data_IF_961800793268
#
_entry.id   IF_961800793268
#
_cell.length_a   1.000
_cell.length_b   1.000
_cell.length_c   1.000
_cell.angle_alpha   90.00
_cell.angle_beta   90.00
_cell.angle_gamma   90.00
#
_symmetry.space_group_name_H-M   'P 1'
#
loop_
_entity.id
_entity.type
_entity.pdbx_description
1 polymer ?
#
# COMPACT_ATOMS: atom_id res chain seq x y z
N UNK A 1 12.28 29.83 17.61
CA UNK A 1 11.43 29.44 16.38
C UNK A 1 10.57 28.22 16.56
N UNK A 2 9.18 28.54 17.00
CA UNK A 2 7.74 28.32 17.17
C UNK A 2 7.75 26.74 16.30
N UNK A 3 7.67 25.86 16.73
CA UNK A 3 7.21 24.56 15.63
C UNK A 3 5.97 24.31 15.62
N UNK A 4 5.78 23.90 14.02
CA UNK A 4 4.60 23.43 13.22
C UNK A 4 3.34 23.49 14.25
N UNK A 5 3.58 22.19 15.20
CA UNK A 5 2.76 21.35 15.70
C UNK A 5 2.40 22.52 17.11
N UNK A 6 3.21 22.83 17.21
CA UNK A 6 3.06 23.79 18.54
C UNK A 6 2.09 24.97 18.31
N UNK A 7 2.18 25.78 17.14
CA UNK A 7 1.22 26.54 16.40
C UNK A 7 -0.70 25.99 16.03
N UNK A 8 -0.55 24.89 15.85
CA UNK A 8 -1.58 24.04 15.32
C UNK A 8 -2.02 23.82 16.91
N UNK A 9 -1.32 23.42 17.85
CA UNK A 9 -2.04 23.39 19.06
C UNK A 9 -2.98 24.00 19.69
N UNK A 10 -2.09 25.35 19.92
CA UNK A 10 -2.59 26.65 20.24
C UNK A 10 -4.20 26.94 18.97
N UNK A 11 -4.24 26.88 17.68
CA UNK A 11 -5.07 27.34 16.86
C UNK A 11 -6.15 26.34 17.08
N UNK A 12 -6.35 24.87 17.34
CA UNK A 12 -6.89 24.34 17.52
C UNK A 12 -7.74 24.22 19.05
N UNK A 13 -6.52 25.10 20.37
CA UNK A 13 -7.27 25.54 21.36
C UNK A 13 -7.91 26.81 21.81
N UNK A 14 -7.84 27.45 20.89
CA UNK A 14 -8.52 29.47 20.71
C UNK A 14 -9.50 28.96 19.80
N UNK A 15 -9.63 28.06 18.74
CA UNK A 15 -10.83 27.75 18.51
C UNK A 15 -12.02 26.73 19.09
N UNK A 16 -11.50 26.44 20.08
CA UNK A 16 -12.56 26.06 21.21
C UNK A 16 -12.72 24.20 20.52
N UNK A 17 -11.82 23.88 19.61
CA UNK A 17 -12.19 22.34 19.12
C UNK A 17 -11.15 21.24 19.42
N UNK A 18 -11.16 21.39 21.35
CA UNK A 18 -10.50 20.24 22.31
C UNK A 18 -11.53 19.70 22.54
N UNK A 19 -12.46 18.70 21.90
CA UNK A 19 -13.42 18.25 21.48
C UNK A 19 -13.58 16.68 21.19
N UNK A 20 -14.07 15.44 21.45
CA UNK A 20 -14.14 14.19 21.44
C UNK A 20 -14.93 13.81 20.01
N UNK A 21 -15.74 15.17 19.38
CA UNK A 21 -16.16 15.34 18.15
C UNK A 21 -15.39 15.67 16.86
N UNK A 22 -14.44 16.28 17.25
CA UNK A 22 -13.18 16.56 16.35
C UNK A 22 -11.97 14.87 15.99
N UNK A 23 -11.66 14.63 14.95
CA UNK A 23 -10.79 14.06 14.37
C UNK A 23 -9.63 15.14 13.68
N UNK A 24 -8.61 14.70 14.43
CA UNK A 24 -7.35 15.18 13.69
C UNK A 24 -6.51 13.96 13.10
N UNK A 25 -6.46 14.63 11.93
CA UNK A 25 -5.99 13.60 10.95
C UNK A 25 -4.20 13.78 10.11
N UNK A 26 -3.30 12.99 10.52
CA UNK A 26 -1.83 13.63 10.28
C UNK A 26 -1.44 12.16 9.22
N UNK A 27 -0.35 12.95 8.61
CA UNK A 27 0.55 11.89 7.90
C UNK A 27 0.84 10.59 8.64
N UNK A 28 1.29 10.59 9.19
CA UNK A 28 1.74 9.55 10.37
C UNK A 28 1.79 9.69 11.98
N UNK A 29 1.76 8.31 12.30
CA UNK A 29 1.63 7.83 13.96
C UNK A 29 2.65 9.14 14.77
N UNK A 30 3.53 9.03 14.42
CA UNK A 30 4.94 9.84 15.10
C UNK A 30 4.69 11.39 15.24
N UNK A 31 3.53 11.84 13.88
CA UNK A 31 3.24 13.30 13.90
C UNK A 31 2.11 13.83 15.32
N UNK A 32 1.34 12.25 15.30
CA UNK A 32 0.55 12.07 16.46
C UNK A 32 0.71 12.86 17.85
N UNK A 33 2.06 11.66 18.12
CA UNK A 33 3.06 12.10 19.47
C UNK A 33 3.55 13.09 19.83
N UNK A 34 3.79 13.95 18.45
CA UNK A 34 4.16 15.39 19.00
C UNK A 34 3.23 16.39 19.23
N UNK A 35 2.07 15.99 18.62
CA UNK A 35 0.84 16.98 18.96
C UNK A 35 0.26 16.79 20.16
N UNK A 36 0.14 15.85 20.52
CA UNK A 36 -0.34 15.27 21.85
C UNK A 36 0.82 16.11 23.13
N UNK A 37 2.19 15.78 22.89
CA UNK A 37 3.14 16.81 23.56
C UNK A 37 3.08 18.28 23.59
N UNK A 38 2.47 18.85 22.25
CA UNK A 38 2.40 20.10 22.20
C UNK A 38 0.99 20.57 22.85
N UNK A 39 -0.10 19.63 22.98
CA UNK A 39 -1.11 19.82 23.84
C UNK A 39 -0.80 20.18 25.17
N UNK A 40 -0.32 18.97 25.70
CA UNK A 40 0.34 18.47 27.23
C UNK A 40 1.27 19.86 27.73
N UNK A 41 1.96 20.29 26.72
CA UNK A 41 2.53 22.00 26.85
C UNK A 41 1.76 23.09 27.40
N UNK A 42 0.12 23.41 26.50
CA UNK A 42 -0.82 24.27 26.73
C UNK A 42 -1.66 24.26 27.21
N UNK A 43 -2.38 22.97 27.81
CA UNK A 43 -3.25 22.69 28.85
C UNK A 43 -2.74 22.73 30.27
N UNK A 44 -3.46 23.17 31.10
CA UNK A 44 -3.38 23.02 32.69
C UNK A 44 -4.41 22.27 33.42
N UNK A 45 -5.27 22.02 32.70
CA UNK A 45 -6.56 21.39 33.42
C UNK A 45 -6.15 19.41 32.46
N UNK A 46 -7.10 18.77 33.65
CA UNK A 46 -7.22 17.34 32.28
C UNK A 46 -8.44 17.96 31.37
N UNK A 47 -8.10 17.10 30.08
CA UNK A 47 -9.32 17.68 29.26
C UNK A 47 -9.25 16.44 28.07
N UNK A 48 -10.32 15.93 27.69
CA UNK A 48 -10.36 15.11 26.41
C UNK A 48 -10.15 15.33 25.52
N UNK A 49 -8.73 15.20 25.11
CA UNK A 49 -8.54 14.95 23.84
C UNK A 49 -8.96 14.45 22.55
N UNK A 50 -9.23 15.54 21.11
CA UNK A 50 -9.93 14.77 20.16
C UNK A 50 -8.90 13.62 19.66
N UNK A 51 -9.81 12.78 18.91
CA UNK A 51 -9.24 11.66 18.28
C UNK A 51 -7.88 12.11 17.19
N UNK A 52 -6.84 11.80 17.41
CA UNK A 52 -5.36 11.88 16.73
C UNK A 52 -5.13 11.04 16.15
N UNK A 53 -5.31 10.53 15.04
CA UNK A 53 -4.37 9.51 13.52
C UNK A 53 -4.23 9.87 13.07
N UNK A 54 -3.82 8.84 12.55
CA UNK A 54 -3.03 8.82 11.17
C UNK A 54 -3.47 8.52 10.02
N UNK A 55 -2.97 8.97 8.42
CA UNK A 55 -3.94 8.97 7.73
C UNK A 55 -4.22 7.82 7.21
N UNK A 56 -3.46 6.99 7.30
CA UNK A 56 -3.96 4.80 7.24
C UNK A 56 -4.57 4.39 8.33
N UNK A 57 -4.33 5.09 9.85
CA UNK A 57 -5.88 4.44 10.98
C UNK A 57 -7.22 5.08 10.14
N UNK A 58 -7.23 6.39 9.83
CA UNK A 58 -8.46 6.75 9.24
C UNK A 58 -9.06 6.73 8.67
N UNK A 59 -7.86 5.43 7.45
CA UNK A 59 -8.73 5.26 6.28
C UNK A 59 -8.80 3.43 6.63
N UNK A 60 -8.36 2.88 7.39
CA UNK A 60 -8.65 1.61 8.16
C UNK A 60 -10.19 1.66 8.74
N UNK A 61 -10.24 3.09 9.69
CA UNK A 61 -11.58 2.46 10.62
C UNK A 61 -12.44 3.26 9.68
N UNK A 62 -12.21 3.81 8.38
CA UNK A 62 -13.47 4.43 7.60
C UNK A 62 -14.47 3.09 6.59
N UNK A 63 -13.15 1.83 6.22
CA UNK A 63 -13.27 0.63 5.74
C UNK A 63 -13.46 -0.39 6.06
N UNK A 64 -12.75 -0.45 7.50
CA UNK A 64 -12.62 -1.72 8.00
C UNK A 64 -11.55 -2.98 7.65
N UNK A 65 -10.90 -1.99 6.53
CA UNK A 65 -10.01 -2.94 5.89
C UNK A 65 -8.50 -2.35 7.23
N UNK A 66 -7.78 -3.73 7.35
CA UNK A 66 -6.14 -3.08 7.70
C UNK A 66 -5.37 -3.48 7.14
N UNK A 67 -3.87 -2.76 7.40
CA UNK A 67 -2.43 -3.06 6.67
C UNK A 67 -2.22 -4.14 7.78
N UNK A 68 -2.15 -5.23 7.26
CA UNK A 68 -0.98 -6.55 8.19
C UNK A 68 0.41 -6.50 8.02
N UNK A 69 0.97 -6.84 9.17
CA UNK A 69 2.64 -7.35 8.67
C UNK A 69 2.73 -7.59 7.26
N UNK A 70 4.16 -7.24 6.88
CA UNK A 70 5.20 -8.05 5.62
C UNK A 70 4.81 -9.17 5.53
N UNK A 71 5.00 -9.92 6.16
CA UNK A 71 5.31 -11.55 6.63
C UNK A 71 3.85 -12.13 5.81
N UNK A 72 2.78 -11.23 6.48
CA UNK A 72 1.27 -12.04 6.07
C UNK A 72 0.89 -11.60 4.48
N UNK A 73 1.27 -10.25 4.29
CA UNK A 73 1.17 -9.96 2.83
C UNK A 73 1.97 -11.48 1.62
N UNK A 74 3.38 -11.63 2.69
CA UNK A 74 4.04 -12.45 1.82
C UNK A 74 3.16 -14.03 1.65
N UNK A 75 3.22 -14.15 2.60
CA UNK A 75 2.21 -15.45 2.69
C UNK A 75 0.42 -15.32 1.59
N UNK A 76 0.19 -14.37 1.76
CA UNK A 76 -1.19 -14.00 1.02
C UNK A 76 -1.34 -14.38 -0.82
N UNK A 77 0.07 -13.54 -0.99
CA UNK A 77 0.53 -13.59 -2.15
C UNK A 77 1.14 -14.56 -2.92
N UNK A 78 1.62 -15.55 -1.69
CA UNK A 78 2.23 -17.11 -2.24
C UNK A 78 1.19 -18.15 -2.69
N UNK A 79 0.10 -17.90 -1.63
CA UNK A 79 -1.53 -18.66 -1.88
C UNK A 79 -1.96 -18.25 -3.20
N UNK A 80 -1.49 -17.15 -3.86
CA UNK A 80 -2.30 -16.60 -5.32
C UNK A 80 -1.10 -17.19 -6.23
N UNK A 81 0.10 -16.98 -6.17
CA UNK A 81 1.28 -17.97 -6.49
C UNK A 81 0.94 -19.27 -6.91
N UNK A 82 0.81 -20.24 -5.88
CA UNK A 82 0.56 -21.61 -5.85
C UNK A 82 -0.82 -21.60 -7.09
N UNK A 83 -1.68 -20.55 -7.09
CA UNK A 83 -2.99 -20.94 -7.72
C UNK A 83 -2.98 -20.85 -9.34
N UNK A 84 -1.87 -19.42 -9.52
CA UNK A 84 -1.58 -19.26 -11.11
C UNK A 84 -0.19 -19.69 -11.90
N UNK A 85 0.33 -20.49 -11.08
CA UNK A 85 1.65 -21.59 -11.49
C UNK A 85 1.15 -23.14 -11.21
N UNK A 86 1.49 -23.62 -12.36
CA UNK A 86 1.54 -24.88 -12.59
C UNK A 86 2.16 -25.98 -11.77
N UNK A 87 3.10 -25.01 -11.80
CA UNK A 87 4.58 -25.71 -10.95
C UNK A 87 5.18 -24.02 -10.32
N UNK A 88 4.52 -23.86 -8.78
CA UNK A 88 4.76 -22.74 -8.01
C UNK A 88 6.30 -23.19 -7.40
N UNK A 89 7.12 -21.89 -7.39
CA UNK A 89 8.40 -22.09 -6.60
C UNK A 89 8.26 -22.53 -5.21
N UNK A 90 9.00 -22.86 -4.73
CA UNK A 90 8.99 -23.13 -3.07
C UNK A 90 8.98 -21.57 -2.71
N UNK A 91 8.75 -21.42 -1.17
CA UNK A 91 8.09 -20.31 -0.44
C UNK A 91 9.63 -19.72 -0.68
N UNK A 92 10.71 -19.86 -0.28
CA UNK A 92 12.03 -19.51 0.28
C UNK A 92 12.49 -18.79 -1.47
N UNK A 93 12.26 -19.28 -2.44
CA UNK A 93 12.87 -18.99 -3.44
C UNK A 93 11.78 -18.04 -4.14
N UNK A 94 9.80 -17.73 -4.06
CA UNK A 94 9.03 -17.20 -4.09
C UNK A 94 9.57 -15.53 -3.09
N UNK A 95 10.36 -15.36 -2.05
CA UNK A 95 10.38 -14.74 -1.27
C UNK A 95 11.54 -13.66 -1.45
N UNK A 96 12.50 -14.33 -2.38
CA UNK A 96 13.09 -13.34 -2.79
C UNK A 96 12.82 -12.32 -4.35
N UNK A 97 11.95 -12.31 -4.72
CA UNK A 97 10.84 -11.50 -5.53
C UNK A 97 9.70 -10.72 -5.11
N UNK A 98 8.92 -11.24 -4.00
CA UNK A 98 8.29 -11.05 -3.96
C UNK A 98 7.33 -9.96 -2.69
N UNK A 99 8.89 -9.28 -2.05
CA UNK A 99 8.64 -8.09 -1.73
C UNK A 99 8.79 -6.96 -2.87
N UNK A 100 9.11 -7.19 -4.25
CA UNK A 100 9.40 -6.71 -5.37
C UNK A 100 7.84 -6.04 -5.74
N UNK A 101 7.29 -7.47 -5.82
CA UNK A 101 5.92 -7.51 -6.89
C UNK A 101 5.07 -6.48 -5.55
N UNK A 102 4.70 -7.09 -4.20
CA UNK A 102 4.22 -5.82 -3.58
C UNK A 102 4.07 -4.99 -3.37
N UNK A 103 5.95 -4.42 -3.68
CA UNK A 103 6.31 -3.02 -3.75
C UNK A 103 5.70 -2.29 -5.01
N UNK A 104 5.58 -3.12 -6.53
CA UNK A 104 5.11 -2.49 -7.09
C UNK A 104 3.47 -2.36 -7.56
N UNK A 105 2.49 -3.47 -7.04
CA UNK A 105 1.16 -3.53 -6.93
C UNK A 105 0.92 -1.97 -5.77
N UNK A 106 1.52 -2.15 -4.47
CA UNK A 106 1.24 -0.58 -4.19
C UNK A 106 1.54 0.44 -4.89
N UNK A 107 2.59 0.87 -5.83
CA UNK A 107 2.32 1.99 -6.57
C UNK A 107 1.36 2.31 -7.50
N UNK A 108 1.23 0.92 -8.19
CA UNK A 108 0.09 0.85 -9.06
C UNK A 108 -1.42 1.24 -7.93
N UNK A 109 -1.99 0.75 -6.93
CA UNK A 109 -2.53 1.37 -6.23
C UNK A 109 -2.74 2.84 -5.70
N UNK A 110 -1.47 3.31 -4.91
CA UNK A 110 -1.07 4.64 -4.45
C UNK A 110 -1.16 5.64 -5.81
N UNK A 111 -0.87 5.19 -6.84
CA UNK A 111 -0.64 5.81 -8.03
C UNK A 111 -2.13 5.98 -8.87
N UNK A 112 -3.15 5.22 -8.61
CA UNK A 112 -4.49 5.10 -8.98
C UNK A 112 -4.77 4.47 -10.79
N UNK A 113 -3.36 3.79 -10.99
CA UNK A 113 -3.06 3.44 -12.45
C UNK A 113 -4.13 2.40 -12.69
N UNK A 114 -4.66 2.13 -14.01
CA UNK A 114 -5.26 1.66 -14.40
C UNK A 114 -4.44 0.06 -15.13
N UNK A 115 -5.09 -0.73 -14.02
CA UNK A 115 -3.66 -1.87 -14.19
C UNK A 115 -4.42 -2.43 -15.59
N UNK A 116 -5.09 -2.64 -16.10
CA UNK A 116 -5.50 -3.45 -17.05
C UNK A 116 -4.89 -2.96 -18.73
N UNK A 117 -4.95 -1.64 -18.64
CA UNK A 117 -4.02 -0.87 -19.68
C UNK A 117 -2.72 -1.10 -19.62
N UNK A 118 -2.13 -0.99 -17.87
CA UNK A 118 -0.98 -0.86 -17.71
C UNK A 118 0.13 -2.35 -17.74
N UNK A 119 -0.35 -3.23 -17.74
CA UNK A 119 -0.37 -4.63 -17.83
C UNK A 119 -0.30 -5.15 -18.89
N UNK A 120 -1.18 -4.46 -20.21
CA UNK A 120 -1.55 -4.83 -21.83
C UNK A 120 -0.26 -4.25 -22.27
N UNK A 121 -0.21 -2.86 -21.33
CA UNK A 121 0.95 -2.19 -22.33
C UNK A 121 2.63 -2.57 -22.45
N UNK A 122 2.50 -3.22 -21.07
CA UNK A 122 3.68 -4.12 -20.54
C UNK A 122 4.33 -5.31 -21.20
N UNK A 123 3.13 -5.91 -21.67
CA UNK A 123 3.28 -6.90 -22.35
C UNK A 123 3.35 -7.00 -23.70
N UNK A 124 2.05 -5.60 -24.26
CA UNK A 124 2.88 -5.39 -26.04
C UNK A 124 4.69 -4.94 -25.90
N UNK A 125 4.96 -4.12 -24.70
CA UNK A 125 6.19 -3.54 -24.88
C UNK A 125 7.18 -4.25 -24.97
N UNK A 126 6.91 -5.82 -24.05
CA UNK A 126 7.73 -6.78 -24.16
C UNK A 126 7.41 -7.78 -25.50
N UNK A 127 6.70 -7.85 -26.09
CA UNK A 127 6.35 -8.19 -27.46
C UNK A 127 6.96 -7.56 -28.28
N UNK A 128 7.02 -5.66 -28.37
CA UNK A 128 7.58 -5.31 -29.66
C UNK A 128 9.07 -4.89 -29.42
N UNK A 129 9.40 -4.94 -28.34
CA UNK A 129 11.44 -4.98 -27.83
C UNK A 129 11.06 -6.08 -27.87
N UNK A 130 10.69 -6.80 -28.60
CA UNK A 130 11.21 -8.75 -29.58
C UNK A 130 12.50 -7.71 -29.52
N UNK A 131 13.72 -8.15 -28.55
CA UNK A 131 15.07 -8.52 -28.48
C UNK A 131 15.69 -9.16 -29.83
N UNK A 132 14.53 -8.85 -30.88
CA UNK A 132 15.26 -9.58 -31.91
C UNK A 132 16.11 -8.64 -32.56
N UNK A 133 17.62 -8.18 -32.30
CA UNK A 133 18.23 -7.49 -32.98
C UNK A 133 19.14 -8.39 -34.47
N UNK A 134 18.21 -9.14 -34.63
CA UNK A 134 18.70 -9.86 -36.24
C UNK A 134 18.23 -11.24 -36.73
N UNK A 135 16.58 -11.11 -36.19
CA UNK A 135 15.77 -12.25 -36.54
C UNK A 135 16.36 -13.86 -35.88
N UNK A 136 16.46 -14.22 -34.62
CA UNK A 136 17.18 -14.58 -33.84
C UNK A 136 15.95 -15.49 -33.16
N UNK A 137 15.90 -16.98 -32.88
CA UNK A 137 14.65 -16.94 -31.43
C UNK A 137 14.52 -16.46 -30.22
N UNK A 138 14.08 -16.14 -29.50
CA UNK A 138 14.06 -15.80 -28.18
C UNK A 138 14.78 -16.99 -27.47
N UNK A 139 15.72 -16.39 -26.52
CA UNK A 139 16.23 -17.49 -25.54
C UNK A 139 15.05 -17.71 -24.60
N UNK A 140 15.89 -18.81 -23.81
CA UNK A 140 15.04 -19.44 -22.63
C UNK A 140 14.51 -18.42 -21.63
N UNK A 141 15.44 -17.52 -21.14
CA UNK A 141 15.23 -16.20 -20.47
C UNK A 141 14.63 -15.65 -20.67
N UNK A 142 14.49 -14.74 -22.24
CA UNK A 142 13.56 -13.61 -22.49
C UNK A 142 12.26 -14.50 -22.75
N UNK A 143 11.99 -16.21 -23.10
CA UNK A 143 10.45 -16.33 -23.21
C UNK A 143 9.87 -16.46 -21.53
N UNK A 144 10.58 -16.45 -20.57
CA UNK A 144 10.39 -16.82 -18.94
C UNK A 144 9.73 -15.18 -18.76
N UNK A 145 10.76 -14.59 -19.45
CA UNK A 145 10.51 -12.96 -18.66
C UNK A 145 8.79 -12.93 -19.07
N UNK A 146 8.92 -12.50 -20.68
CA UNK A 146 7.62 -12.55 -21.34
C UNK A 146 6.37 -13.37 -20.59
N UNK A 147 6.35 -14.35 -20.12
CA UNK A 147 5.67 -15.15 -19.68
C UNK A 147 5.60 -14.94 -17.91
N UNK A 148 6.08 -14.12 -17.65
CA UNK A 148 6.08 -13.60 -16.27
C UNK A 148 5.04 -12.42 -16.38
N UNK A 149 5.46 -10.84 -17.42
CA UNK A 149 4.54 -9.93 -17.53
C UNK A 149 2.87 -10.66 -18.13
N UNK A 150 3.25 -10.98 -18.80
CA UNK A 150 1.74 -12.07 -19.22
C UNK A 150 0.86 -12.54 -18.36
N UNK A 151 1.67 -13.03 -17.40
CA UNK A 151 0.58 -13.31 -15.82
C UNK A 151 0.49 -12.24 -14.31
N UNK A 152 1.14 -10.95 -14.71
CA UNK A 152 1.18 -9.91 -13.99
C UNK A 152 -0.08 -9.57 -13.33
N UNK A 153 -1.00 -9.77 -14.81
CA UNK A 153 -2.38 -8.79 -13.71
C UNK A 153 -3.35 -10.33 -13.37
N UNK A 154 -2.78 -11.14 -13.54
CA UNK A 154 -3.68 -12.34 -12.78
C UNK A 154 -2.73 -12.54 -11.88
N UNK A 155 -1.89 -12.42 -11.28
CA UNK A 155 -1.08 -12.45 -9.73
C UNK A 155 -1.74 -11.10 -9.39
N UNK A 156 -1.85 -9.65 -9.54
CA UNK A 156 -2.64 -8.34 -8.85
C UNK A 156 -3.52 -9.11 -9.07
N UNK A 157 -4.75 -9.00 -9.71
CA UNK A 157 -6.07 -9.32 -9.61
C UNK A 157 -6.29 -10.43 -8.54
N UNK A 158 -6.18 -11.51 -8.84
CA UNK A 158 -6.38 -12.58 -7.92
C UNK A 158 -5.87 -12.18 -6.31
N UNK A 159 -5.00 -11.58 -6.33
CA UNK A 159 -4.39 -11.20 -4.94
C UNK A 159 -5.15 -10.14 -4.51
N UNK A 160 -5.43 -8.96 -4.91
CA UNK A 160 -6.20 -7.91 -4.69
C UNK A 160 -7.39 -8.40 -4.11
N UNK A 161 -7.97 -9.56 -5.06
CA UNK A 161 -9.36 -10.28 -4.69
C UNK A 161 -9.17 -10.89 -3.50
N UNK A 162 -8.08 -11.60 -3.24
CA UNK A 162 -7.88 -12.18 -1.54
C UNK A 162 -7.86 -11.63 -0.35
N UNK A 163 -6.99 -10.58 -0.53
CA UNK A 163 -6.43 -9.87 0.76
C UNK A 163 -7.77 -8.82 0.37
N UNK A 164 -8.57 -8.26 -0.28
CA UNK A 164 -10.23 -7.57 0.55
C UNK A 164 -11.10 -8.85 0.82
N UNK A 165 -10.78 -9.65 0.31
CA UNK A 165 -12.04 -11.23 0.94
C UNK A 165 -11.60 -11.09 2.27
N UNK A 166 -10.10 -10.87 2.89
CA UNK A 166 -9.94 -11.37 4.20
C UNK A 166 -9.76 -9.89 5.03
N UNK A 167 -10.69 -8.92 4.39
CA UNK A 167 -10.49 -7.04 5.18
C UNK A 167 -8.92 -6.75 5.64
N UNK A 168 -8.20 -7.37 4.53
CA UNK A 168 -6.48 -6.50 4.71
C UNK A 168 -6.36 -6.37 3.81
N UNK A 169 -5.29 -5.32 3.00
CA UNK A 169 -4.61 -4.78 1.92
C UNK A 169 -3.31 -4.32 2.90
N UNK A 170 -2.28 -4.04 1.47
CA UNK A 170 -1.10 -2.99 1.37
C UNK A 170 -1.51 -1.51 1.45
N UNK A 171 -0.68 -0.56 1.77
CA UNK A 171 -0.77 0.92 2.00
C UNK A 171 -1.73 1.10 0.68
N UNK A 172 -1.32 1.24 -0.58
CA UNK A 172 -1.72 1.82 -1.61
C UNK A 172 -3.45 1.23 -2.06
N UNK A 173 -3.60 -0.14 -1.64
CA UNK A 173 -4.55 -0.79 -1.88
C UNK A 173 -6.22 0.01 -0.99
N UNK A 174 -5.25 -0.33 0.45
CA UNK A 174 -6.26 0.27 1.43
C UNK A 174 -6.61 1.78 0.35
N UNK A 175 -5.64 2.40 0.46
CA UNK A 175 -5.91 4.08 0.12
C UNK A 175 -6.91 3.86 -1.63
N UNK A 176 -6.84 3.15 -2.48
CA UNK A 176 -7.37 2.72 -3.42
C UNK A 176 -9.24 2.07 -3.16
N UNK A 177 -9.53 1.61 -1.97
CA UNK A 177 -10.91 1.97 -1.50
C UNK A 177 -11.76 2.51 -0.94
N UNK A 178 -10.91 3.99 -0.80
CA UNK A 178 -11.55 5.01 -0.14
C UNK A 178 -12.34 5.55 -1.96
#
# INVERSE_FOLDING_TARGET
MEKFLDTIARDIQARNHLSTDTCIVLPNKRSGVFLKNAFAAIIDKPVLLPSIVSMEEFVSQMTGIKVPDALRLYFELYEAHKKIESKPDDFETFLGYAPTLIHDFNEFDLYLIEHHQAFSYMSDASRLNTWKPMGGELTGHQKKYIQFFEKMESYYTTYKKKLLTNKIAYQGLLFRTL
#
